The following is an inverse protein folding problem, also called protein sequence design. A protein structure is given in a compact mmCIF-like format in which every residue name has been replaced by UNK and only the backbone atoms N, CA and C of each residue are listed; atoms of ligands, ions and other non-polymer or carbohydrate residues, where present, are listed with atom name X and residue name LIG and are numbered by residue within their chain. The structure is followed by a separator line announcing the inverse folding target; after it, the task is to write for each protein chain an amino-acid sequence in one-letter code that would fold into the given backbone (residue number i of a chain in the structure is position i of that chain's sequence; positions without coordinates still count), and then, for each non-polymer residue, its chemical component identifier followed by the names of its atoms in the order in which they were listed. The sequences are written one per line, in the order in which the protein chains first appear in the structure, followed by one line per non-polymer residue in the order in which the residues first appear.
data_IF_318526413267
#
_entry.id   IF_318526413267
#
_cell.length_a   1.000
_cell.length_b   1.000
_cell.length_c   1.000
_cell.angle_alpha   90.00
_cell.angle_beta   90.00
_cell.angle_gamma   90.00
#
_symmetry.space_group_name_H-M   'P 1'
#
loop_
_entity.id
_entity.type
_entity.pdbx_description
1 polymer ?
#
# COMPACT_ATOMS: atom_id res chain seq x y z
N UNK A 1 -6.63 -3.99 8.54
CA UNK A 1 -8.28 -4.84 8.37
C UNK A 1 -8.41 -5.41 9.56
N UNK A 2 -7.95 -6.71 10.01
CA UNK A 2 -8.60 -7.74 11.01
C UNK A 2 -8.84 -6.67 12.18
N UNK A 3 -8.16 -5.60 12.88
CA UNK A 3 -8.78 -4.88 13.21
C UNK A 3 -10.17 -3.99 13.29
N UNK A 4 -10.70 -3.84 12.26
CA UNK A 4 -12.12 -3.62 11.54
C UNK A 4 -13.35 -4.35 11.89
N UNK A 5 -12.45 -5.85 12.31
CA UNK A 5 -13.62 -6.81 11.98
C UNK A 5 -13.81 -7.23 13.44
N UNK A 6 -13.40 -6.29 14.48
CA UNK A 6 -13.97 -6.20 15.87
C UNK A 6 -13.91 -5.69 16.78
N UNK A 7 -13.77 -4.58 15.52
CA UNK A 7 -13.99 -3.27 16.55
C UNK A 7 -14.68 -2.27 15.12
N UNK A 8 -16.21 -1.92 15.19
CA UNK A 8 -16.90 -1.31 14.57
C UNK A 8 -16.25 0.35 14.70
N UNK A 9 -16.43 1.00 13.72
CA UNK A 9 -15.73 2.16 12.94
C UNK A 9 -14.49 2.55 13.87
N UNK A 10 -13.53 1.34 13.53
CA UNK A 10 -11.99 1.65 13.85
C UNK A 10 -11.52 2.66 12.68
N UNK A 11 -10.34 3.44 13.48
CA UNK A 11 -9.54 4.80 11.99
C UNK A 11 -9.06 3.28 10.97
N UNK A 12 -9.27 4.30 9.84
CA UNK A 12 -8.92 4.22 8.77
C UNK A 12 -7.14 3.98 9.08
N UNK A 13 -7.02 2.34 9.00
CA UNK A 13 -5.30 2.33 8.68
C UNK A 13 -4.32 3.55 7.95
N UNK A 14 -4.22 3.90 6.55
CA UNK A 14 -3.82 4.90 5.62
C UNK A 14 -4.08 5.96 6.39
N UNK A 15 -5.10 6.30 6.88
CA UNK A 15 -4.91 7.46 7.99
C UNK A 15 -4.48 7.96 9.16
N UNK A 16 -3.88 6.99 9.52
CA UNK A 16 -3.00 6.55 10.72
C UNK A 16 -1.34 6.63 10.15
N UNK A 17 -0.80 6.49 9.36
CA UNK A 17 0.32 5.92 8.79
C UNK A 17 1.42 7.19 8.95
N UNK A 18 0.66 8.33 8.50
CA UNK A 18 1.54 9.88 9.30
C UNK A 18 1.90 10.22 10.54
N UNK A 19 0.65 9.76 11.49
CA UNK A 19 0.92 10.27 12.83
C UNK A 19 1.33 9.07 13.28
N UNK A 20 1.36 7.83 12.95
CA UNK A 20 2.46 6.88 13.38
C UNK A 20 4.04 6.59 13.50
N UNK A 21 4.35 7.24 11.96
CA UNK A 21 5.40 7.53 11.31
C UNK A 21 6.10 8.47 12.22
N UNK A 22 5.58 9.92 12.18
CA UNK A 22 5.62 10.86 13.73
C UNK A 22 6.49 10.13 14.86
N UNK A 23 5.26 9.82 15.89
CA UNK A 23 5.35 9.05 16.99
C UNK A 23 6.64 8.14 16.47
N UNK A 24 6.62 7.13 15.99
CA UNK A 24 8.11 6.13 15.72
C UNK A 24 9.63 6.63 15.66
N UNK A 25 9.35 7.89 14.53
CA UNK A 25 10.71 8.16 13.96
C UNK A 25 11.01 7.36 12.32
N UNK A 26 12.23 7.37 12.33
CA UNK A 26 13.31 6.46 11.66
C UNK A 26 13.17 5.54 11.69
N UNK A 27 13.55 4.77 12.66
CA UNK A 27 14.39 3.78 13.31
C UNK A 27 13.82 2.35 13.47
N UNK A 28 12.33 2.68 12.93
CA UNK A 28 11.01 1.51 13.21
C UNK A 28 10.53 1.23 12.36
N UNK A 29 10.62 0.62 11.36
CA UNK A 29 9.39 -0.08 10.36
C UNK A 29 8.14 0.05 10.85
N UNK A 30 7.35 0.42 9.74
CA UNK A 30 5.90 0.99 9.93
C UNK A 30 5.52 -0.09 8.43
N UNK A 31 4.84 -1.10 8.60
CA UNK A 31 4.02 -2.04 7.85
C UNK A 31 2.35 -1.75 7.68
N UNK A 32 1.69 -1.57 6.68
CA UNK A 32 0.71 -1.25 6.59
C UNK A 32 0.28 -2.56 6.07
N UNK A 33 -1.19 -3.35 6.43
CA UNK A 33 -2.09 -3.84 5.38
C UNK A 33 -3.07 -3.45 5.63
N UNK A 34 -3.96 -3.24 4.47
CA UNK A 34 -5.75 -3.05 4.49
C UNK A 34 -6.02 -2.67 3.17
N UNK A 35 -7.27 -3.22 2.75
CA UNK A 35 -7.56 -2.64 1.14
C UNK A 35 -6.69 -2.13 0.04
N UNK A 36 -5.45 -2.63 0.12
CA UNK A 36 -4.44 -2.80 -0.75
C UNK A 36 -5.01 -3.88 -2.31
N UNK A 37 -5.21 -2.81 -3.26
CA UNK A 37 -5.98 -3.73 -4.53
C UNK A 37 -5.27 -2.88 -5.55
N UNK A 38 -4.79 -1.82 -5.68
CA UNK A 38 -4.01 -1.43 -6.93
C UNK A 38 -2.46 -0.55 -6.87
N UNK A 39 -2.08 -0.81 -7.63
CA UNK A 39 0.09 -0.37 -7.17
C UNK A 39 -0.34 1.05 -6.81
N UNK A 40 -1.18 1.74 -7.38
CA UNK A 40 -1.22 3.40 -6.48
C UNK A 40 -1.49 3.06 -5.23
N UNK A 41 -2.28 2.47 -4.44
CA UNK A 41 -2.43 2.36 -2.49
C UNK A 41 -0.90 1.98 -2.54
N UNK A 42 -0.33 0.66 -3.20
CA UNK A 42 1.09 0.57 -2.41
C UNK A 42 2.25 2.28 -2.34
N UNK A 43 2.41 2.73 -3.42
CA UNK A 43 2.87 4.28 -3.95
C UNK A 43 2.41 5.26 -2.69
N UNK A 44 0.66 5.17 -2.46
CA UNK A 44 0.07 6.24 -1.38
C UNK A 44 0.41 6.17 0.01
N UNK A 45 0.86 4.62 0.48
CA UNK A 45 1.10 3.59 1.66
C UNK A 45 2.81 4.23 1.91
N UNK A 46 4.05 3.84 0.99
CA UNK A 46 5.44 4.62 0.96
C UNK A 46 5.48 6.04 1.00
N UNK A 47 4.63 6.41 0.45
CA UNK A 47 4.67 8.24 0.04
C UNK A 47 3.87 8.99 1.74
N UNK A 48 3.26 7.91 2.32
CA UNK A 48 2.66 8.52 3.59
C UNK A 48 3.63 8.06 4.96
N UNK A 49 4.35 6.95 4.85
CA UNK A 49 5.99 6.64 5.71
C UNK A 49 5.91 5.36 5.94
N UNK A 50 4.80 4.66 5.30
CA UNK A 50 4.83 2.93 5.63
C UNK A 50 6.48 2.53 4.79
N UNK A 51 6.96 1.54 5.22
CA UNK A 51 8.15 1.14 4.61
C UNK A 51 7.57 -0.74 3.69
N UNK A 52 6.84 -0.94 4.55
CA UNK A 52 6.50 -1.76 3.59
C UNK A 52 4.93 -1.97 3.60
N UNK A 53 4.18 -3.01 2.96
CA UNK A 53 2.81 -3.03 2.31
C UNK A 53 2.63 -4.72 2.39
N UNK A 54 1.33 -4.90 2.59
CA UNK A 54 0.49 -6.44 2.60
C UNK A 54 -0.24 -6.60 2.01
N UNK A 55 -0.32 -7.18 1.47
CA UNK A 55 -1.60 -7.73 0.19
C UNK A 55 -2.31 -8.88 0.93
N UNK A 56 -3.93 -9.34 0.74
CA UNK A 56 -4.71 -10.04 0.76
C UNK A 56 -5.35 -10.40 0.00
N UNK A 57 -6.74 -10.10 -0.08
CA UNK A 57 -7.51 -9.79 -1.44
C UNK A 57 -6.61 -9.70 -3.23
N UNK A 58 -5.86 -9.15 -3.17
CA UNK A 58 -5.46 -9.00 -4.22
C UNK A 58 -5.18 -10.03 -5.32
N UNK A 59 -4.18 -11.00 -4.67
CA UNK A 59 -3.74 -12.09 -4.72
C UNK A 59 -4.77 -13.56 -4.88
N UNK A 60 -5.38 -13.67 -3.71
CA UNK A 60 -6.57 -14.34 -3.68
C UNK A 60 -7.37 -14.55 -4.81
N UNK A 61 -7.65 -13.18 -5.25
CA UNK A 61 -8.72 -13.43 -6.33
C UNK A 61 -7.97 -14.07 -7.61
N UNK A 62 -6.68 -13.64 -7.73
CA UNK A 62 -5.78 -13.79 -8.53
C UNK A 62 -5.69 -16.02 -8.43
N UNK A 63 -5.51 -16.31 -7.51
CA UNK A 63 -5.27 -17.74 -6.63
C UNK A 63 -6.48 -18.80 -7.38
N UNK A 64 -7.86 -18.01 -6.99
CA UNK A 64 -9.42 -18.42 -7.32
C UNK A 64 -9.36 -18.07 -9.19
N UNK A 65 -8.94 -17.29 -9.84
CA UNK A 65 -9.02 -17.37 -10.61
C UNK A 65 -8.55 -17.95 -12.09
N UNK A 66 -7.32 -18.57 -11.36
CA UNK A 66 -5.75 -19.01 -12.48
C UNK A 66 -4.51 -20.03 -11.68
N UNK A 67 -5.17 -20.42 -10.24
CA UNK A 67 -3.79 -20.78 -9.16
C UNK A 67 -2.94 -20.14 -9.20
N UNK A 68 -1.98 -20.49 -9.37
CA UNK A 68 -0.19 -19.86 -9.26
C UNK A 68 -0.08 -19.00 -10.29
N UNK A 69 -0.36 -19.08 -11.91
CA UNK A 69 -0.54 -18.25 -12.34
C UNK A 69 -0.97 -17.18 -12.42
N UNK A 70 -2.42 -17.23 -12.16
CA UNK A 70 -3.24 -16.33 -11.69
C UNK A 70 -2.71 -15.17 -10.56
N UNK A 71 -1.79 -15.76 -9.36
CA UNK A 71 -1.12 -15.07 -8.77
C UNK A 71 -0.23 -14.35 -9.04
N UNK A 72 0.51 -14.91 -9.92
CA UNK A 72 1.79 -13.92 -10.48
C UNK A 72 1.43 -12.92 -11.39
N UNK A 73 0.48 -13.14 -12.29
CA UNK A 73 -0.65 -11.75 -12.62
C UNK A 73 -0.90 -11.22 -12.19
N UNK A 74 -1.72 -11.03 -11.11
CA UNK A 74 -2.40 -10.72 -9.94
C UNK A 74 -0.62 -9.32 -9.66
N UNK A 75 0.44 -9.70 -9.20
CA UNK A 75 1.14 -9.50 -8.73
C UNK A 75 2.13 -8.34 -9.78
N UNK A 76 2.19 -9.18 -11.01
CA UNK A 76 2.39 -8.43 -12.22
C UNK A 76 2.07 -7.16 -12.68
N UNK A 77 0.37 -7.17 -12.38
CA UNK A 77 -0.50 -5.87 -12.56
C UNK A 77 -0.10 -4.40 -11.28
N UNK A 78 -0.37 -5.39 -9.96
CA UNK A 78 -0.08 -4.30 -9.18
C UNK A 78 1.94 -3.63 -9.24
N UNK A 79 2.32 -4.37 -10.02
CA UNK A 79 3.78 -4.07 -10.13
C UNK A 79 3.98 -2.70 -11.50
N UNK A 80 3.31 -3.34 -12.69
CA UNK A 80 2.87 -2.39 -13.60
C UNK A 80 2.28 -0.89 -12.85
N UNK A 81 0.69 -1.19 -12.44
CA UNK A 81 0.37 0.05 -11.56
C UNK A 81 1.44 0.97 -10.67
N UNK A 82 2.38 0.08 -9.79
CA UNK A 82 3.05 0.74 -9.14
C UNK A 82 3.95 1.96 -9.91
N UNK A 83 4.80 1.08 -11.57
CA UNK A 83 5.73 1.77 -12.16
C UNK A 83 5.05 3.15 -12.74
N UNK A 84 3.68 2.78 -13.49
CA UNK A 84 3.16 4.06 -14.04
C UNK A 84 2.51 5.19 -13.13
N UNK A 85 2.40 4.89 -12.09
CA UNK A 85 1.65 5.66 -10.58
C UNK A 85 3.27 6.65 -10.57
N UNK A 86 4.45 5.64 -10.29
CA UNK A 86 5.88 6.46 -9.95
C UNK A 86 6.16 7.60 -11.05
N UNK A 87 5.95 6.96 -12.84
CA UNK A 87 6.24 7.90 -13.38
C UNK A 87 5.23 8.71 -13.68
N UNK A 88 3.93 8.93 -13.27
CA UNK A 88 3.17 10.07 -13.34
C UNK A 88 3.85 11.06 -12.43
N UNK A 89 4.27 10.78 -11.07
CA UNK A 89 4.75 11.40 -10.43
C UNK A 89 6.03 11.79 -10.23
N UNK A 90 6.59 11.75 -11.45
CA UNK A 90 8.43 11.95 -12.05
C UNK A 90 9.49 11.36 -11.08
N UNK A 91 8.74 10.46 -9.99
CA UNK A 91 9.47 9.59 -8.92
C UNK A 91 10.44 8.61 -9.50
N UNK A 92 11.61 8.23 -9.19
CA UNK A 92 12.41 7.13 -10.18
C UNK A 92 13.28 6.61 -9.08
N UNK A 93 12.73 6.36 -8.02
CA UNK A 93 12.82 5.47 -6.79
C UNK A 93 11.65 5.83 -5.95
N UNK A 94 11.39 4.52 -5.13
CA UNK A 94 10.54 4.52 -3.79
C UNK A 94 11.13 5.81 -2.35
N UNK A 95 12.56 6.09 -2.69
CA UNK A 95 13.31 6.39 -1.97
C UNK A 95 12.53 8.14 -2.03
N UNK A 96 12.32 8.69 -3.55
CA UNK A 96 11.60 10.20 -3.64
C UNK A 96 10.78 9.98 -3.49
N UNK A 97 9.71 9.11 -2.88
CA UNK A 97 7.89 9.52 -2.77
C UNK A 97 8.12 9.93 -1.09
N UNK A 98 7.18 11.24 -1.09
CA UNK A 98 7.15 12.29 -0.09
C UNK A 98 5.40 11.94 -0.29
N UNK A 99 5.10 12.85 1.24
CA UNK A 99 3.82 13.03 1.20
C UNK A 99 2.79 14.23 0.92
N UNK A 100 3.92 14.81 -0.36
CA UNK A 100 3.44 16.24 -1.45
C UNK A 100 3.21 15.40 -2.71
N UNK A 101 3.24 14.45 -3.03
CA UNK A 101 2.57 13.38 -3.94
C UNK A 101 1.13 13.02 -3.88
N UNK A 102 0.90 13.20 -2.57
CA UNK A 102 -0.44 12.42 -2.17
C UNK A 102 -1.08 14.00 -1.24
N UNK A 103 -2.49 13.86 -1.93
CA UNK A 103 -3.82 14.50 -1.54
C UNK A 103 -5.07 13.64 -0.61
N UNK A 104 -4.63 13.40 0.47
CA UNK A 104 -5.79 13.04 1.23
C UNK A 104 -6.89 13.86 1.83
N UNK A 105 -7.88 13.30 0.90
CA UNK A 105 -9.59 13.62 0.55
C UNK A 105 -10.25 12.99 2.10
#
# INVERSE_FOLDING_TARGET
NHGGRQLDRAPVPFKLIPDVRKALGKKIEVHVDTGIMHGADIITAIALGANFTWIGRAYLYGLMAGGKDGVDRSLEILRTQMIRTMKLLGARSLAELRTEHINLL
#
